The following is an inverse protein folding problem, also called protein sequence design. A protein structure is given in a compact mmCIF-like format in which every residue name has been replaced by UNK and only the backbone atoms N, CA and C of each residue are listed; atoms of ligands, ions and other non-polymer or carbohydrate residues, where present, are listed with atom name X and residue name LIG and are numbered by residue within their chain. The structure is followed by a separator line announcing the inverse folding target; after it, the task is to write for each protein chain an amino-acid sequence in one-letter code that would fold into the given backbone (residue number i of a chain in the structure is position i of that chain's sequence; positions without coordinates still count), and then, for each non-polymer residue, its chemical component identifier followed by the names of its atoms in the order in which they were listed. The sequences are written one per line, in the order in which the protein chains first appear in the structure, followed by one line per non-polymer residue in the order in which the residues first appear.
data_IF_905050116989
#
_entry.id   IF_905050116989
#
_cell.length_a   1.000
_cell.length_b   1.000
_cell.length_c   1.000
_cell.angle_alpha   90.00
_cell.angle_beta   90.00
_cell.angle_gamma   90.00
#
_symmetry.space_group_name_H-M   'P 1'
#
loop_
_entity.id
_entity.type
_entity.pdbx_description
1 polymer ?
#
# COMPACT_ATOMS: atom_id res chain seq x y z
N UNK A 1 0.89 60.03 -4.23
CA UNK A 1 1.85 59.04 -3.58
C UNK A 1 1.25 58.17 -2.45
N UNK A 2 0.21 58.84 -1.37
CA UNK A 2 -0.46 57.52 -0.70
C UNK A 2 -0.91 57.12 -0.59
N UNK A 3 -2.27 56.79 -2.04
CA UNK A 3 -2.92 56.39 -2.95
C UNK A 3 -2.04 55.12 -3.21
N UNK A 4 -1.24 55.23 -3.87
CA UNK A 4 -0.29 54.40 -4.31
C UNK A 4 0.22 53.03 -3.70
N UNK A 5 0.51 53.73 -2.39
CA UNK A 5 1.04 52.97 -1.66
C UNK A 5 0.11 52.14 -0.75
N UNK A 6 -1.14 52.71 -0.60
CA UNK A 6 -2.04 51.66 0.01
C UNK A 6 -2.35 50.68 -1.23
N UNK A 7 -2.75 50.76 -2.34
CA UNK A 7 -2.68 50.05 -3.19
C UNK A 7 -1.87 48.72 -3.54
N UNK A 8 -0.73 48.73 -3.11
CA UNK A 8 0.24 48.40 -2.87
C UNK A 8 0.52 47.02 -1.52
N UNK A 9 -0.11 47.59 -0.49
CA UNK A 9 0.08 47.08 0.81
C UNK A 9 -1.42 45.70 0.45
N UNK A 10 -2.38 46.53 -0.45
CA UNK A 10 -3.82 45.76 -0.64
C UNK A 10 -3.48 44.23 -1.53
N UNK A 11 -2.53 44.94 -2.58
CA UNK A 11 -2.23 43.75 -3.42
C UNK A 11 -1.55 42.43 -2.85
N UNK A 12 -0.48 42.64 -2.03
CA UNK A 12 0.77 42.13 -1.12
C UNK A 12 -0.07 41.15 0.00
N UNK A 13 -1.06 41.48 0.62
CA UNK A 13 -1.89 41.27 1.60
C UNK A 13 -2.75 39.79 0.65
N UNK A 14 -3.76 40.77 -0.37
CA UNK A 14 -4.30 39.24 -1.29
C UNK A 14 -3.16 38.06 -2.25
N UNK A 15 -1.71 38.80 -1.97
CA UNK A 15 -1.31 37.39 -2.34
C UNK A 15 -0.21 36.42 -1.34
N UNK A 16 -0.11 37.04 -0.14
CA UNK A 16 -0.08 36.46 0.99
C UNK A 16 -1.49 35.58 1.42
N UNK A 17 -2.47 35.63 1.53
CA UNK A 17 -3.66 35.20 1.54
C UNK A 17 -3.91 34.09 0.47
N UNK A 18 -3.69 34.50 -0.71
CA UNK A 18 -3.21 33.03 -2.14
C UNK A 18 -2.46 32.32 -1.54
N UNK A 19 -0.89 33.20 -0.91
CA UNK A 19 0.22 31.66 -0.69
C UNK A 19 -0.31 30.98 0.44
N UNK A 20 -1.27 31.54 1.12
CA UNK A 20 -1.09 30.99 2.31
C UNK A 20 -2.58 29.60 2.01
N UNK A 21 -3.32 29.97 1.43
CA UNK A 21 -4.42 28.78 0.99
C UNK A 21 -3.83 27.99 0.04
N UNK A 22 -3.06 27.84 -0.73
CA UNK A 22 -2.32 27.15 -1.59
C UNK A 22 -1.36 26.24 -0.67
N UNK A 23 -0.73 26.75 0.90
CA UNK A 23 0.18 26.18 1.47
C UNK A 23 -0.99 24.98 2.38
N UNK A 24 -1.95 25.79 2.95
CA UNK A 24 -3.09 24.96 4.03
C UNK A 24 -3.84 23.99 3.15
N UNK A 25 -4.26 24.34 1.90
CA UNK A 25 -4.85 23.18 1.32
C UNK A 25 -3.70 22.36 -0.20
N UNK A 26 -2.70 22.05 0.88
CA UNK A 26 -2.05 20.67 0.37
C UNK A 26 -2.96 20.25 0.33
N UNK A 27 -3.68 19.49 -1.12
CA UNK A 27 -4.22 18.49 -1.22
C UNK A 27 -4.77 17.41 -0.75
N UNK A 28 -5.57 17.24 -0.10
CA UNK A 28 -5.71 16.09 1.29
C UNK A 28 -5.44 14.90 -0.09
N UNK A 29 -4.82 14.03 0.14
CA UNK A 29 -4.49 13.09 -0.34
C UNK A 29 -5.86 12.12 -0.87
N UNK A 30 -6.20 12.15 -1.65
CA UNK A 30 -7.97 11.55 -2.22
C UNK A 30 -7.76 10.23 -1.51
N UNK A 31 -8.77 9.84 -0.74
CA UNK A 31 -9.34 8.88 -0.61
C UNK A 31 -10.16 8.29 -1.93
N UNK A 32 -9.22 7.61 -2.98
CA UNK A 32 -9.78 7.41 -4.80
C UNK A 32 -10.99 5.93 -4.01
N UNK A 33 -12.14 6.65 -3.95
CA UNK A 33 -13.62 5.41 -4.09
C UNK A 33 -13.15 4.99 -5.51
N UNK A 34 -12.55 3.85 -6.12
CA UNK A 34 -13.33 3.34 -7.07
C UNK A 34 -14.12 2.51 -6.48
N UNK A 35 -15.24 2.57 -7.63
CA UNK A 35 -16.05 1.35 -7.26
C UNK A 35 -15.44 -0.03 -7.96
N UNK A 36 -14.78 -0.60 -7.48
CA UNK A 36 -14.18 -1.85 -7.76
C UNK A 36 -16.00 -2.38 -7.08
N UNK A 37 -15.89 -3.72 -7.92
CA UNK A 37 -16.83 -4.97 -7.68
C UNK A 37 -16.20 -5.48 -6.36
N UNK A 38 -16.85 -4.80 -5.13
CA UNK A 38 -16.94 -5.85 -4.45
C UNK A 38 -17.62 -7.07 -4.26
N UNK A 39 -16.92 -8.13 -4.59
CA UNK A 39 -17.67 -9.27 -4.54
C UNK A 39 -17.84 -9.68 -2.97
N UNK A 40 -18.97 -10.55 -2.76
CA UNK A 40 -19.40 -10.33 -1.41
C UNK A 40 -17.59 -11.07 -1.14
N UNK A 41 -17.04 -12.02 -1.21
CA UNK A 41 -15.80 -12.71 -1.13
C UNK A 41 -14.61 -11.90 -0.79
N UNK A 42 -14.22 -10.67 -1.42
CA UNK A 42 -13.69 -10.13 -1.37
C UNK A 42 -13.70 -8.42 -0.50
N UNK A 43 -13.39 -8.29 0.48
CA UNK A 43 -13.74 -6.78 0.74
C UNK A 43 -13.06 -5.69 1.11
N UNK A 44 -13.11 -4.56 0.17
CA UNK A 44 -12.20 -3.34 0.39
C UNK A 44 -12.07 -2.93 1.03
N UNK A 45 -11.48 -2.47 2.40
CA UNK A 45 -11.14 -1.93 3.06
C UNK A 45 -11.31 -0.10 2.96
N UNK A 46 -10.08 -0.22 2.29
CA UNK A 46 -9.55 1.55 2.10
C UNK A 46 -8.53 1.14 0.42
N UNK A 47 -8.32 2.81 0.00
CA UNK A 47 -7.85 2.60 -1.03
C UNK A 47 -7.35 3.72 -1.36
N UNK A 48 -5.82 3.80 -1.33
CA UNK A 48 -4.82 5.24 -1.43
C UNK A 48 -4.42 5.25 -3.04
N UNK A 49 -4.04 6.68 -3.23
CA UNK A 49 -3.13 7.13 -4.04
C UNK A 49 -1.65 7.77 -3.31
N UNK A 50 -0.71 7.22 -3.26
CA UNK A 50 0.25 7.74 -2.57
C UNK A 50 1.18 7.51 -3.04
N UNK A 51 1.65 9.33 -3.59
CA UNK A 51 2.73 9.31 -4.35
C UNK A 51 4.38 9.16 -3.06
N UNK A 52 5.73 8.80 -3.94
CA UNK A 52 6.41 8.41 -3.35
C UNK A 52 7.59 9.09 -2.57
N UNK A 53 6.87 10.59 -2.86
CA UNK A 53 7.84 11.69 -1.74
C UNK A 53 9.11 12.14 -3.20
N UNK A 54 9.41 11.64 -4.15
CA UNK A 54 10.39 12.10 -5.00
C UNK A 54 9.96 12.80 -5.92
N UNK A 55 8.55 12.44 -6.73
CA UNK A 55 7.78 12.59 -7.61
C UNK A 55 8.26 11.41 -8.90
N UNK A 56 8.42 10.39 -8.73
CA UNK A 56 9.28 9.34 -9.34
C UNK A 56 7.92 8.25 -9.91
N UNK A 57 7.12 7.99 -8.63
CA UNK A 57 6.03 7.42 -8.65
C UNK A 57 5.06 7.30 -7.94
N UNK A 58 3.78 7.26 -8.05
CA UNK A 58 2.48 6.95 -7.48
C UNK A 58 1.97 5.46 -7.30
N UNK A 59 2.03 5.38 -6.04
CA UNK A 59 1.47 3.91 -5.58
C UNK A 59 -0.39 3.97 -5.56
N UNK A 60 -1.07 2.89 -6.16
CA UNK A 60 -2.61 2.69 -6.08
C UNK A 60 -2.71 1.81 -5.64
N UNK A 61 -2.79 1.82 -4.03
CA UNK A 61 -3.38 0.85 -2.67
C UNK A 61 -4.23 0.17 -2.61
N UNK A 62 -4.24 -0.58 -2.91
CA UNK A 62 -6.18 -1.54 -2.29
C UNK A 62 -5.45 -2.26 -1.28
N UNK A 63 -6.26 -2.08 -0.09
CA UNK A 63 -6.57 -2.84 1.68
C UNK A 63 -7.58 -3.52 1.43
N UNK A 64 -7.44 -4.92 1.25
CA UNK A 64 -8.88 -5.38 1.25
C UNK A 64 -8.60 -6.72 2.06
N UNK A 65 -9.44 -7.51 2.49
CA UNK A 65 -9.77 -8.80 3.85
C UNK A 65 -10.42 -9.79 2.15
N UNK A 66 -9.87 -11.04 3.05
CA UNK A 66 -10.18 -11.81 1.76
C UNK A 66 -11.32 -12.71 2.79
N UNK A 67 -12.50 -12.77 2.23
CA UNK A 67 -13.48 -13.42 2.89
C UNK A 67 -14.70 -14.46 2.16
N UNK A 68 -13.16 -15.42 1.77
CA UNK A 68 -14.44 -15.89 0.22
C UNK A 68 -14.61 -17.69 0.87
N UNK A 69 -14.76 -17.81 2.26
CA UNK A 69 -15.06 -19.24 2.91
C UNK A 69 -13.44 -19.84 2.70
N UNK A 70 -12.51 -19.78 1.95
CA UNK A 70 -11.25 -20.49 2.07
C UNK A 70 -10.17 -19.62 1.58
N UNK A 71 -9.10 -20.55 1.64
CA UNK A 71 -7.60 -19.73 0.93
C UNK A 71 -7.65 -19.27 -0.29
N UNK A 72 -6.73 -18.35 -0.79
CA UNK A 72 -6.73 -18.36 -1.98
C UNK A 72 -5.23 -17.24 -2.45
N UNK A 73 -5.22 -17.87 -3.79
CA UNK A 73 -4.12 -17.03 -4.40
C UNK A 73 -4.99 -15.80 -5.38
N UNK A 74 -4.63 -14.60 -4.98
CA UNK A 74 -5.34 -13.40 -5.77
C UNK A 74 -4.18 -12.47 -6.55
N UNK A 75 -4.70 -11.57 -7.61
CA UNK A 75 -3.64 -11.30 -8.43
C UNK A 75 -4.78 -9.51 -8.97
N UNK A 76 -4.42 -8.53 -9.23
CA UNK A 76 -4.59 -7.43 -9.30
C UNK A 76 -4.31 -6.39 -10.47
N UNK A 77 -5.17 -6.47 -11.65
CA UNK A 77 -4.53 -5.48 -13.07
C UNK A 77 -5.28 -4.29 -12.28
N UNK A 78 -4.18 -3.24 -12.21
CA UNK A 78 -4.57 -1.91 -11.96
C UNK A 78 -4.11 -0.84 -13.15
N UNK A 79 -5.26 0.17 -13.17
CA UNK A 79 -4.93 0.91 -14.27
C UNK A 79 -5.40 2.32 -13.75
N UNK A 80 -4.36 3.10 -14.57
CA UNK A 80 -4.57 4.82 -14.32
C UNK A 80 -5.19 5.15 -15.44
N UNK A 81 -6.29 6.10 -14.99
CA UNK A 81 -7.42 6.91 -16.37
C UNK A 81 -7.00 8.21 -16.86
N UNK A 82 -7.15 8.37 -17.89
CA UNK A 82 -7.64 10.27 -18.36
C UNK A 82 -9.12 10.37 -18.21
N UNK A 83 -8.98 11.81 -17.74
CA UNK A 83 -10.48 12.57 -17.75
C UNK A 83 -11.19 11.77 -18.94
N UNK A 84 -11.24 11.37 -20.00
CA UNK A 84 -12.33 10.94 -20.71
C UNK A 84 -12.37 9.14 -20.73
N UNK A 85 -11.51 8.93 -19.67
CA UNK A 85 -11.80 7.57 -19.21
C UNK A 85 -10.69 6.38 -20.51
N UNK A 86 -9.62 7.51 -20.78
CA UNK A 86 -8.79 6.39 -21.42
C UNK A 86 -7.57 6.05 -20.22
N UNK A 87 -7.37 4.59 -20.63
CA UNK A 87 -6.04 4.19 -19.61
C UNK A 87 -4.98 4.52 -19.86
N UNK A 88 -3.96 5.25 -19.62
CA UNK A 88 -2.54 6.13 -19.93
C UNK A 88 -1.58 4.91 -19.17
N UNK A 89 -2.08 3.66 -18.18
CA UNK A 89 -1.01 3.07 -17.69
C UNK A 89 -1.63 1.87 -16.90
N UNK A 90 -1.23 0.39 -17.57
CA UNK A 90 -1.52 -0.50 -16.77
C UNK A 90 -0.46 -1.35 -15.96
N UNK A 91 -0.46 -1.66 -14.67
CA UNK A 91 0.68 -2.59 -13.81
C UNK A 91 -0.30 -3.59 -13.48
N UNK A 92 0.58 -4.51 -12.80
CA UNK A 92 -0.07 -5.94 -12.30
C UNK A 92 0.59 -6.08 -10.71
N UNK A 93 -0.04 -6.53 -9.75
CA UNK A 93 0.20 -7.19 -8.65
C UNK A 93 0.07 -8.11 -8.11
N UNK A 94 0.46 -9.41 -6.86
CA UNK A 94 -0.07 -10.69 -7.04
C UNK A 94 0.61 -10.94 -5.72
N UNK A 95 -0.18 -11.83 -5.02
CA UNK A 95 -0.08 -12.53 -3.82
C UNK A 95 -0.54 -14.24 -3.91
N UNK A 96 0.71 -15.05 -3.29
CA UNK A 96 -0.01 -16.26 -4.36
C UNK A 96 -0.67 -16.99 -3.15
N UNK A 97 -0.94 -16.53 -1.81
CA UNK A 97 -1.25 -17.21 -0.56
C UNK A 97 -1.79 -15.92 0.62
N UNK A 98 -2.84 -15.58 0.72
CA UNK A 98 -3.79 -15.33 1.46
C UNK A 98 -4.80 -16.17 2.52
N UNK A 99 -4.68 -16.51 3.32
CA UNK A 99 -5.44 -17.28 3.99
C UNK A 99 -6.76 -16.80 4.22
N UNK A 100 -8.52 -17.53 4.61
CA UNK A 100 -9.41 -16.45 4.94
C UNK A 100 -9.63 -16.15 6.22
N UNK A 101 -10.04 -14.78 5.85
CA UNK A 101 -10.33 -13.60 6.59
C UNK A 101 -8.90 -12.94 7.10
N UNK A 102 -7.55 -13.10 6.35
CA UNK A 102 -6.62 -12.17 6.59
C UNK A 102 -6.72 -11.36 5.40
N UNK A 103 -6.56 -9.82 6.35
CA UNK A 103 -5.84 -8.18 5.15
C UNK A 103 -4.64 -8.86 4.63
N UNK A 104 -4.93 -8.42 3.56
CA UNK A 104 -3.76 -8.28 2.69
C UNK A 104 -3.74 -6.87 1.63
N UNK A 105 -2.76 -6.56 0.94
CA UNK A 105 -2.19 -5.36 0.45
C UNK A 105 -2.34 -5.62 -0.92
N UNK A 106 -2.67 -5.38 -2.10
CA UNK A 106 -2.36 -4.91 -3.70
C UNK A 106 -1.99 -3.83 -4.10
N UNK A 107 -1.21 -3.55 -4.84
CA UNK A 107 -0.63 -2.06 -5.32
C UNK A 107 -0.26 -2.09 -7.03
N UNK A 108 -0.60 -0.89 -7.48
CA UNK A 108 -0.06 -0.71 -8.53
C UNK A 108 1.12 0.23 -8.16
N UNK A 109 2.58 0.53 -8.69
CA UNK A 109 3.54 1.07 -8.82
C UNK A 109 2.89 2.13 -10.00
N UNK A 110 3.03 3.52 -10.38
CA UNK A 110 2.44 4.56 -11.54
C UNK A 110 3.95 5.25 -11.98
N UNK A 111 4.64 5.08 -12.73
CA UNK A 111 5.69 6.32 -13.14
C UNK A 111 4.87 7.13 -13.20
N UNK A 112 5.66 8.37 -12.58
CA UNK A 112 4.77 9.74 -12.51
C UNK A 112 4.28 10.23 -14.06
N UNK A 113 5.96 9.85 -14.95
CA UNK A 113 5.90 10.11 -16.30
C UNK A 113 4.63 10.00 -17.04
N UNK A 114 4.31 8.58 -16.79
CA UNK A 114 3.11 7.81 -17.71
C UNK A 114 1.79 8.07 -17.35
N UNK A 115 1.87 8.63 -15.89
CA UNK A 115 0.51 9.25 -15.69
C UNK A 115 -0.30 10.85 -15.39
N UNK A 116 0.93 11.30 -16.48
CA UNK A 116 0.92 13.26 -15.99
C UNK A 116 -1.07 13.67 -16.19
N UNK A 117 -1.61 12.92 -16.68
CA UNK A 117 -3.02 13.26 -17.23
C UNK A 117 -3.62 12.64 -16.13
N UNK A 118 -3.46 11.44 -15.22
CA UNK A 118 -4.40 10.46 -14.56
C UNK A 118 -5.61 11.38 -13.43
N UNK A 119 -6.68 11.18 -13.35
CA UNK A 119 -7.77 11.80 -13.03
C UNK A 119 -8.48 10.83 -11.63
N UNK A 120 -8.29 9.34 -12.22
CA UNK A 120 -8.90 8.28 -11.75
C UNK A 120 -7.76 7.00 -11.78
N UNK A 121 -7.84 6.37 -11.22
CA UNK A 121 -7.10 4.90 -10.37
C UNK A 121 -8.52 3.65 -11.01
N UNK A 122 -8.06 2.64 -11.23
CA UNK A 122 -9.23 1.03 -11.09
C UNK A 122 -8.33 0.34 -11.24
N UNK A 123 -8.67 -1.00 -9.88
CA UNK A 123 -7.76 -2.40 -10.58
C UNK A 123 -9.58 -3.01 -10.83
N UNK A 124 -8.94 -4.13 -11.32
CA UNK A 124 -9.62 -6.12 -10.84
C UNK A 124 -9.03 -6.80 -10.62
N UNK A 125 -9.49 -7.40 -9.52
CA UNK A 125 -9.26 -8.60 -8.67
C UNK A 125 -9.48 -9.86 -9.58
N UNK A 126 -8.46 -10.56 -9.75
CA UNK A 126 -8.74 -12.36 -10.10
C UNK A 126 -8.29 -12.95 -8.88
N UNK A 127 -8.90 -14.12 -8.21
CA UNK A 127 -8.44 -15.23 -7.69
C UNK A 127 -9.00 -16.72 -7.60
N UNK A 128 -8.36 -17.40 -7.03
CA UNK A 128 -8.68 -18.97 -7.53
C UNK A 128 -8.19 -19.05 -5.93
N UNK A 129 -8.57 -21.12 -5.34
CA UNK A 129 -8.70 -21.01 -4.55
C UNK A 129 -6.90 -21.74 -4.35
N UNK A 130 -6.45 -21.66 -3.37
CA UNK A 130 -4.98 -22.36 -3.06
C UNK A 130 -5.01 -23.21 -1.88
N UNK A 131 -4.08 -24.08 -2.10
CA UNK A 131 -3.06 -24.91 -1.08
C UNK A 131 -2.20 -24.39 -0.71
N UNK A 132 -1.53 -23.09 -1.58
CA UNK A 132 -0.14 -22.58 -1.11
C UNK A 132 0.35 -21.94 0.80
N UNK A 133 -0.84 -22.00 1.15
CA UNK A 133 -1.04 -20.98 2.97
C UNK A 133 -0.29 -22.25 3.61
N UNK A 134 0.54 -22.62 3.61
CA UNK A 134 1.05 -23.96 4.16
C UNK A 134 2.12 -23.37 5.52
N UNK A 135 1.80 -22.21 5.90
CA UNK A 135 2.37 -21.82 6.95
C UNK A 135 1.26 -21.85 8.26
N UNK A 136 1.51 -22.51 8.88
CA UNK A 136 0.87 -22.93 10.28
C UNK A 136 0.44 -21.59 10.71
N UNK A 137 1.83 -20.11 11.49
CA UNK A 137 1.37 -19.17 11.67
C UNK A 137 2.75 -18.85 11.44
N UNK A 138 2.72 -17.80 11.01
CA UNK A 138 3.50 -16.19 11.38
C UNK A 138 3.17 -15.28 11.63
N UNK A 139 3.63 -14.58 12.80
CA UNK A 139 3.41 -13.62 13.42
C UNK A 139 4.36 -12.57 13.15
N UNK A 140 3.51 -10.96 12.87
CA UNK A 140 4.38 -10.21 12.59
C UNK A 140 4.09 -8.80 13.64
N UNK A 141 5.27 -8.43 14.53
CA UNK A 141 5.51 -7.71 14.92
C UNK A 141 6.24 -6.38 14.86
N UNK A 142 5.84 -5.44 15.20
CA UNK A 142 6.46 -3.90 14.63
C UNK A 142 6.55 -3.07 15.91
N UNK A 143 7.70 -2.68 15.95
CA UNK A 143 8.41 -1.23 17.39
C UNK A 143 8.94 -0.69 16.55
N UNK A 144 8.41 0.48 16.95
CA UNK A 144 8.73 2.11 16.54
C UNK A 144 10.40 2.11 16.80
N UNK A 145 10.97 2.63 15.62
CA UNK A 145 12.47 2.49 15.79
C UNK A 145 12.88 3.74 14.98
N UNK A 146 12.87 5.08 16.21
CA UNK A 146 12.86 6.14 15.57
C UNK A 146 12.31 6.93 14.39
N UNK A 147 11.33 6.83 14.20
CA UNK A 147 10.92 7.86 12.62
C UNK A 147 10.55 6.62 11.70
N UNK A 148 11.08 5.31 12.38
CA UNK A 148 11.00 3.77 11.04
C UNK A 148 10.11 3.29 11.86
N UNK A 149 9.61 1.84 11.57
CA UNK A 149 9.47 0.96 12.40
C UNK A 149 10.18 -0.38 11.86
N UNK A 150 11.09 -1.11 12.97
CA UNK A 150 11.37 -2.44 12.65
C UNK A 150 10.02 -3.29 12.44
N UNK A 151 9.87 -4.42 11.37
CA UNK A 151 9.03 -4.66 11.38
C UNK A 151 9.96 -6.96 11.63
N UNK A 152 9.40 -7.33 12.67
CA UNK A 152 10.08 -8.95 12.57
C UNK A 152 8.77 -9.74 12.17
N UNK A 153 9.26 -10.79 11.51
CA UNK A 153 8.35 -11.93 11.79
C UNK A 153 8.64 -13.41 11.96
N UNK A 154 8.20 -14.18 12.66
CA UNK A 154 8.36 -15.47 13.27
C UNK A 154 7.82 -16.72 12.82
N UNK A 155 8.85 -17.51 12.15
CA UNK A 155 7.94 -18.45 11.33
C UNK A 155 7.89 -19.64 12.76
N UNK A 156 6.26 -19.72 12.94
CA UNK A 156 5.93 -20.83 14.36
C UNK A 156 6.12 -22.28 13.74
N UNK A 157 5.60 -22.22 12.09
CA UNK A 157 5.46 -23.58 11.55
C UNK A 157 6.81 -25.01 12.03
N UNK A 158 6.63 -25.78 11.90
CA UNK A 158 7.88 -26.98 11.90
C UNK A 158 8.35 -27.12 9.85
N UNK A 159 7.88 -25.87 9.57
CA UNK A 159 8.50 -26.11 7.61
C UNK A 159 9.16 -24.77 7.86
N UNK A 160 9.81 -24.80 6.58
CA UNK A 160 10.61 -23.87 5.91
C UNK A 160 9.14 -23.20 5.19
N UNK A 161 9.74 -21.72 5.04
CA UNK A 161 8.45 -20.72 4.75
C UNK A 161 9.54 -20.47 3.20
N UNK A 162 9.24 -20.01 1.82
CA UNK A 162 9.45 -19.17 1.16
C UNK A 162 9.38 -17.71 0.51
N UNK A 163 8.66 -16.81 1.30
CA UNK A 163 8.15 -15.97 1.31
C UNK A 163 7.56 -15.29 2.49
N UNK A 164 8.22 -14.19 3.04
CA UNK A 164 7.18 -13.31 3.85
C UNK A 164 7.07 -11.87 3.31
N UNK A 165 6.04 -11.59 2.70
CA UNK A 165 5.87 -9.67 2.02
C UNK A 165 5.26 -8.87 2.93
N UNK A 166 5.54 -8.17 3.60
CA UNK A 166 5.50 -7.00 4.58
C UNK A 166 4.94 -5.89 3.30
N UNK A 167 3.73 -5.16 3.53
CA UNK A 167 3.29 -4.47 3.55
C UNK A 167 2.59 -3.15 3.95
N UNK A 168 3.32 -2.31 4.08
CA UNK A 168 3.15 -0.84 4.96
C UNK A 168 2.63 -0.03 4.24
N UNK A 169 1.18 0.65 4.39
CA UNK A 169 0.54 2.27 4.20
C UNK A 169 0.88 2.98 5.95
N UNK A 170 1.94 3.87 5.81
CA UNK A 170 1.81 4.85 7.29
C UNK A 170 1.03 6.38 6.61
N UNK A 171 0.23 6.17 7.79
CA UNK A 171 -0.79 7.04 8.33
C UNK A 171 -0.21 8.48 8.91
N UNK A 172 -0.66 9.67 8.44
CA UNK A 172 -0.67 10.95 9.26
C UNK A 172 -2.03 11.66 9.92
N UNK A 173 -2.50 11.62 11.03
CA UNK A 173 -3.98 12.41 11.18
C UNK A 173 -4.96 11.12 10.25
N UNK A 174 -4.81 10.21 10.13
CA UNK A 174 -5.65 8.95 9.12
C UNK A 174 -5.75 8.99 7.70
N UNK A 175 -5.13 10.11 7.23
CA UNK A 175 -4.60 10.30 5.83
C UNK A 175 -3.11 9.68 5.26
N UNK A 176 -3.12 8.75 4.32
CA UNK A 176 -1.82 8.40 4.08
C UNK A 176 -1.14 9.11 3.85
N UNK A 177 0.23 9.20 3.91
CA UNK A 177 1.33 9.91 3.70
C UNK A 177 3.02 8.81 2.91
N UNK A 178 2.70 7.30 2.97
CA UNK A 178 3.73 6.84 2.24
C UNK A 178 3.11 5.86 2.50
N UNK A 179 4.21 4.59 1.19
CA UNK A 179 3.95 3.60 1.49
C UNK A 179 5.02 2.49 1.12
N UNK A 180 5.40 1.33 1.85
CA UNK A 180 6.42 0.73 1.39
C UNK A 180 6.42 -0.67 1.39
N UNK A 181 7.16 -1.61 1.29
CA UNK A 181 7.15 -2.80 1.09
C UNK A 181 8.79 -3.89 0.91
N UNK A 182 8.70 -4.83 2.10
CA UNK A 182 9.64 -5.35 2.52
C UNK A 182 9.68 -7.11 1.78
N UNK A 183 10.22 -7.85 2.05
CA UNK A 183 10.41 -8.94 2.53
C UNK A 183 11.09 -9.41 3.50
N UNK A 184 10.67 -10.22 4.47
CA UNK A 184 11.06 -10.72 6.00
C UNK A 184 11.99 -11.93 5.26
N UNK A 185 11.35 -12.72 4.07
CA UNK A 185 12.01 -13.75 3.34
C UNK A 185 11.47 -13.92 1.65
N UNK A 186 12.24 -14.30 1.46
CA UNK A 186 11.98 -14.33 -0.64
C UNK A 186 12.90 -16.05 -1.26
N UNK A 187 12.21 -15.98 -2.27
CA UNK A 187 13.19 -17.00 -2.89
C UNK A 187 14.58 -17.18 -2.67
N UNK A 188 15.41 -16.01 -2.36
CA UNK A 188 17.24 -16.30 -2.00
C UNK A 188 17.25 -16.84 -0.80
N UNK A 189 16.43 -16.63 0.27
CA UNK A 189 16.42 -16.55 1.93
C UNK A 189 15.33 -17.47 2.48
N UNK A 190 15.45 -18.65 2.89
CA UNK A 190 14.70 -19.87 2.81
C UNK A 190 14.28 -19.00 5.06
N UNK A 191 12.66 -19.38 5.16
CA UNK A 191 12.74 -18.27 6.53
C UNK A 191 11.84 -20.40 7.25
N UNK A 192 13.27 -20.51 7.99
CA UNK A 192 13.51 -21.52 8.79
C UNK A 192 12.13 -21.63 9.55
N UNK A 193 11.72 -22.50 9.84
CA UNK A 193 10.52 -23.29 10.96
C UNK A 193 11.29 -22.63 12.74
N UNK A 194 10.55 -21.76 13.50
CA UNK A 194 11.15 -21.49 14.57
C UNK A 194 12.06 -20.08 14.47
N UNK A 195 12.56 -19.82 13.36
CA UNK A 195 13.48 -18.54 13.11
C UNK A 195 12.39 -17.14 13.07
N UNK A 196 13.36 -16.11 13.73
CA UNK A 196 12.88 -14.73 13.45
C UNK A 196 13.82 -13.80 12.79
N UNK A 197 13.30 -12.66 11.65
CA UNK A 197 14.08 -11.98 11.23
C UNK A 197 13.13 -10.97 11.19
N UNK A 198 14.07 -9.54 11.17
CA UNK A 198 13.51 -8.22 10.90
C UNK A 198 13.67 -7.84 9.56
N UNK A 199 13.04 -6.89 9.57
CA UNK A 199 13.32 -5.72 7.99
C UNK A 199 12.87 -4.22 9.07
N UNK A 200 14.07 -3.07 8.82
CA UNK A 200 13.05 -1.67 8.93
C UNK A 200 12.15 -1.39 7.65
N UNK A 201 11.11 -0.86 7.81
CA UNK A 201 10.07 -0.05 6.84
C UNK A 201 10.26 1.35 7.49
N UNK A 202 9.52 2.00 6.50
CA UNK A 202 9.31 3.59 7.01
C UNK A 202 10.64 4.99 6.52
N UNK A 203 11.67 4.66 5.96
CA UNK A 203 12.57 5.44 5.92
C UNK A 203 12.40 6.69 5.46
N UNK A 204 11.76 6.73 4.28
CA UNK A 204 10.80 7.90 4.00
C UNK A 204 9.80 8.00 3.79
N UNK A 205 8.72 7.71 4.95
CA UNK A 205 7.60 7.64 5.06
C UNK A 205 7.21 8.65 5.81
N UNK A 206 8.24 9.41 5.92
CA UNK A 206 8.13 11.41 6.84
C UNK A 206 7.72 11.08 8.49
N UNK A 207 6.69 12.09 8.57
CA UNK A 207 5.94 12.35 9.81
C UNK A 207 5.22 11.32 9.63
N UNK A 208 4.39 10.63 10.54
CA UNK A 208 3.86 9.34 10.55
C UNK A 208 2.89 9.15 12.00
N UNK A 209 1.91 9.29 12.42
CA UNK A 209 1.36 8.46 13.41
C UNK A 209 0.88 7.17 13.54
N UNK A 210 0.41 6.49 13.02
CA UNK A 210 -0.07 5.20 12.60
C UNK A 210 0.55 4.84 11.32
N UNK A 211 0.19 3.01 11.42
CA UNK A 211 -0.08 2.52 9.94
C UNK A 211 -1.01 1.56 9.82
N UNK A 212 -0.80 1.17 8.81
CA UNK A 212 -2.10 -0.31 8.40
C UNK A 212 -0.94 -1.11 7.50
N UNK A 213 -0.32 -2.38 8.37
CA UNK A 213 0.62 -3.06 8.05
C UNK A 213 -0.37 -4.51 7.71
N UNK A 214 0.08 -5.32 6.68
CA UNK A 214 -0.09 -6.55 6.03
C UNK A 214 1.27 -7.31 6.15
N UNK A 215 0.94 -8.75 5.68
CA UNK A 215 1.56 -9.67 5.71
C UNK A 215 1.14 -10.85 4.47
N UNK A 216 1.50 -11.09 3.80
CA UNK A 216 1.48 -12.36 3.15
C UNK A 216 2.28 -13.41 3.16
N UNK A 217 2.23 -14.72 2.76
CA UNK A 217 3.15 -15.93 3.14
C UNK A 217 3.06 -16.91 2.25
N UNK A 218 4.07 -17.52 1.60
CA UNK A 218 3.68 -18.83 0.98
C UNK A 218 4.83 -19.95 0.97
N UNK A 219 4.66 -21.05 1.22
CA UNK A 219 5.64 -22.25 1.51
C UNK A 219 6.12 -23.02 0.10
N UNK A 220 6.72 -23.39 0.45
CA UNK A 220 7.34 -24.36 -0.40
C UNK A 220 6.71 -25.84 -1.38
N UNK A 221 5.64 -25.43 -1.42
CA UNK A 221 4.96 -26.80 -1.94
C UNK A 221 4.14 -27.28 -1.31
N UNK A 222 2.92 -28.04 -1.79
CA UNK A 222 2.06 -28.57 -1.26
C UNK A 222 1.97 -29.47 0.21
N UNK A 223 1.58 -29.27 1.11
CA UNK A 223 2.03 -29.81 2.91
C UNK A 223 1.21 -31.46 2.00
N UNK A 224 2.68 -32.41 1.87
CA UNK A 224 2.52 -33.72 2.48
C UNK A 224 2.89 -33.92 3.14
N UNK A 225 1.12 -34.25 3.79
CA UNK A 225 1.04 -34.99 5.06
C UNK A 225 2.15 -36.10 5.11
N UNK A 226 3.12 -35.92 5.94
CA UNK A 226 4.08 -36.87 6.87
C UNK A 226 3.70 -37.37 8.44
#
# INVERSE_FOLDING_TARGET
MKKQLFSSFIAMGLSLILFAVIIFCKAGQLRVNAAGLSTDDITVNSEYAIPDGYDWCTYYVVVATNNTGCDISISADFSALDKDGQVLSKVNDYSEAVKNGQQFILYGQFKNSDIKRAVKYQYEFEFEKTDNCTYTSVDVDAMDAGGCIEVSATNYSEHDIQGVGIRTVFLRNGSPVAFDTVNIADVGYTFHGGSTNSQMVGYNAGQYDNYIMTYTSAGNGTLTDF
#
